data_IF_728203756481
#
_entry.id   IF_728203756481
#
_cell.length_a   1.000
_cell.length_b   1.000
_cell.length_c   1.000
_cell.angle_alpha   90.00
_cell.angle_beta   90.00
_cell.angle_gamma   90.00
#
_symmetry.space_group_name_H-M   'P 1'
#
loop_
_entity.id
_entity.type
_entity.pdbx_description
1 polymer ?
#
# COMPACT_ATOMS: atom_id res chain seq x y z
N UNK A 1 0.80 -11.81 3.65
CA UNK A 1 1.67 -11.37 3.56
C UNK A 1 2.31 -9.46 4.16
N UNK A 2 3.96 -9.79 4.01
CA UNK A 2 4.37 -8.36 5.05
C UNK A 2 4.25 -7.45 4.01
N UNK A 3 4.01 -6.06 4.14
CA UNK A 3 3.97 -4.74 3.26
C UNK A 3 5.31 -4.16 3.17
N UNK A 4 6.01 -4.42 4.35
CA UNK A 4 7.79 -3.89 4.16
C UNK A 4 8.62 -4.68 3.29
N UNK A 5 7.80 -6.18 2.80
CA UNK A 5 9.20 -6.32 2.32
C UNK A 5 8.29 -6.16 0.14
N UNK A 6 7.33 -5.36 0.08
CA UNK A 6 6.69 -5.21 -1.05
C UNK A 6 6.79 -3.50 -1.55
N UNK A 7 7.01 -2.78 -0.71
CA UNK A 7 6.98 -1.45 -0.77
C UNK A 7 7.71 -0.60 0.39
N UNK A 8 8.16 0.55 0.32
CA UNK A 8 9.20 0.99 0.65
C UNK A 8 8.68 2.15 1.61
N UNK A 9 7.61 1.67 2.62
CA UNK A 9 7.11 2.37 3.52
C UNK A 9 7.47 1.49 5.03
N UNK A 10 7.30 2.76 5.84
CA UNK A 10 7.97 2.54 7.76
C UNK A 10 5.92 2.25 8.14
N UNK A 11 5.47 3.29 7.98
CA UNK A 11 3.90 2.91 8.14
C UNK A 11 3.09 3.45 7.50
N UNK A 12 1.81 2.31 7.32
CA UNK A 12 0.98 2.68 6.63
C UNK A 12 -0.51 2.99 7.13
N UNK A 13 -1.77 3.58 6.94
CA UNK A 13 -2.72 4.16 7.60
C UNK A 13 -3.51 2.73 7.42
N UNK A 14 -4.38 2.43 8.47
CA UNK A 14 -5.48 1.43 9.05
C UNK A 14 -6.42 1.54 8.53
N UNK A 15 -6.51 2.45 7.65
CA UNK A 15 -8.16 3.00 6.38
C UNK A 15 -7.30 2.83 5.53
N UNK A 16 -7.62 1.75 4.85
CA UNK A 16 -7.23 1.60 3.08
C UNK A 16 -8.47 2.28 2.15
N UNK A 17 -8.75 2.36 1.01
CA UNK A 17 -9.71 3.35 0.29
C UNK A 17 -9.79 1.65 -0.76
N UNK A 18 -10.81 1.33 -0.56
CA UNK A 18 -10.69 -0.28 -1.76
C UNK A 18 -11.93 0.72 -2.76
N UNK A 19 -11.32 0.47 -3.99
CA UNK A 19 -12.63 0.69 -5.47
C UNK A 19 -13.50 -0.39 -5.64
N UNK A 20 -14.48 -0.28 -6.09
CA UNK A 20 -15.08 -0.97 -6.89
C UNK A 20 -14.92 -2.51 -7.68
N UNK A 21 -13.31 -2.09 -8.57
CA UNK A 21 -12.66 -3.03 -9.11
C UNK A 21 -11.97 -3.93 -8.62
N UNK A 22 -12.06 -3.70 -6.91
CA UNK A 22 -10.71 -4.30 -5.60
C UNK A 22 -9.37 -3.62 -5.74
N UNK A 23 -8.77 -3.71 -6.23
CA UNK A 23 -8.13 -2.42 -6.09
C UNK A 23 -8.26 -1.65 -5.23
N UNK A 24 -7.17 -1.93 -3.91
CA UNK A 24 -6.76 -1.33 -2.70
C UNK A 24 -5.71 0.01 -2.65
N UNK A 25 -6.08 0.99 -2.20
CA UNK A 25 -5.17 2.43 -2.36
C UNK A 25 -5.13 2.41 -1.08
N UNK A 26 -3.50 2.87 -0.33
CA UNK A 26 -3.49 3.50 0.90
C UNK A 26 -2.37 4.21 1.10
N UNK A 27 -2.16 5.15 2.02
CA UNK A 27 -1.16 5.95 2.28
C UNK A 27 -0.37 5.95 3.34
N UNK A 28 1.09 5.40 3.07
CA UNK A 28 2.16 5.35 3.82
C UNK A 28 3.28 6.35 3.67
N UNK A 29 4.16 6.22 4.86
CA UNK A 29 5.32 7.43 4.91
C UNK A 29 6.38 6.38 5.23
N UNK A 30 7.79 7.02 4.58
CA UNK A 30 9.03 6.91 4.80
C UNK A 30 9.67 7.72 5.79
N UNK A 31 10.36 7.35 6.48
CA UNK A 31 11.32 8.43 7.48
C UNK A 31 12.93 8.11 7.15
N UNK A 32 13.78 7.12 6.35
CA UNK A 32 14.80 6.80 6.46
C UNK A 32 15.16 7.83 5.91
N UNK A 33 15.11 8.40 4.66
CA UNK A 33 15.83 9.53 4.32
C UNK A 33 15.53 10.80 4.37
N UNK A 34 14.61 10.76 5.82
CA UNK A 34 13.70 12.06 5.65
C UNK A 34 12.24 11.54 5.72
N UNK A 35 11.17 12.40 5.65
CA UNK A 35 9.85 12.39 5.90
C UNK A 35 9.13 12.66 4.36
N UNK A 36 8.47 11.70 3.69
CA UNK A 36 8.25 11.15 2.69
C UNK A 36 6.59 10.55 2.31
N UNK A 37 5.73 11.18 1.91
CA UNK A 37 4.41 10.19 2.00
C UNK A 37 4.40 9.88 0.27
N UNK A 38 3.36 8.04 0.46
CA UNK A 38 3.84 7.57 -0.65
C UNK A 38 2.24 7.09 -0.63
N UNK A 39 1.25 7.23 -2.10
CA UNK A 39 0.16 6.61 -2.49
C UNK A 39 0.63 5.13 -2.88
N UNK A 40 -0.17 3.71 -2.21
CA UNK A 40 0.10 2.79 -2.54
C UNK A 40 -1.20 2.38 -3.06
N UNK A 41 -0.64 1.57 -4.28
CA UNK A 41 -1.80 0.87 -5.36
C UNK A 41 -1.68 -0.70 -4.79
N UNK A 42 -2.51 -1.38 -4.56
CA UNK A 42 -2.60 -3.13 -3.91
C UNK A 42 -3.43 -3.30 -5.47
N UNK A 43 -3.68 -3.85 -6.69
CA UNK A 43 -4.21 -4.43 -7.57
C UNK A 43 -5.15 -5.65 -7.05
N UNK A 44 -6.45 -6.19 -7.85
CA UNK A 44 -7.46 -6.99 -7.15
C UNK A 44 -6.23 -8.28 -7.31
N UNK A 45 -6.69 -9.10 -6.89
CA UNK A 45 -5.87 -10.83 -6.82
C UNK A 45 -6.17 -10.83 -8.32
N UNK A 46 -5.63 -11.64 -8.88
CA UNK A 46 -5.89 -12.07 -10.17
C UNK A 46 -6.61 -13.25 -10.04
N UNK A 47 -7.71 -13.88 -10.51
CA UNK A 47 -8.08 -14.86 -10.48
C UNK A 47 -7.08 -16.20 -10.97
N UNK A 48 -6.31 -16.59 -9.94
CA UNK A 48 -5.64 -17.89 -10.38
C UNK A 48 -6.60 -19.02 -10.44
N UNK A 49 -6.82 -19.53 -12.04
CA UNK A 49 -7.32 -20.36 -12.86
C UNK A 49 -5.88 -21.72 -12.27
#
# INVERSE_FOLDING_TARGET
TDITNVVSVNAATSHPHKTSNGTIYNLGSSVITGLKYHVMKIPPPTSAE
#
